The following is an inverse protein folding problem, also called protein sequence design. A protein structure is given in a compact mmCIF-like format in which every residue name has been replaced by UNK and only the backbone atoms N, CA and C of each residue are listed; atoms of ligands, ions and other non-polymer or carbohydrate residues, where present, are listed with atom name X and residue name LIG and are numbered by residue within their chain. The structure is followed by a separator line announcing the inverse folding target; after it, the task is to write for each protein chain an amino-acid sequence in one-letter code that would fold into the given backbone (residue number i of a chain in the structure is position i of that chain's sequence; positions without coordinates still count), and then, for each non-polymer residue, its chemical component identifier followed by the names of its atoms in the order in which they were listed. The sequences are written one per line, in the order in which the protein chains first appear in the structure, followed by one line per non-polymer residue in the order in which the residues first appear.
data_IF_725138471564
#
_entry.id   IF_725138471564
#
_cell.length_a   1.000
_cell.length_b   1.000
_cell.length_c   1.000
_cell.angle_alpha   90.00
_cell.angle_beta   90.00
_cell.angle_gamma   90.00
#
_symmetry.space_group_name_H-M   'P 1'
#
loop_
_entity.id
_entity.type
_entity.pdbx_description
1 polymer ?
#
# COMPACT_ATOMS: atom_id res chain seq x y z
N UNK A 1 -10.64 -37.83 22.23
CA UNK A 1 -10.70 -35.87 22.60
C UNK A 1 -9.17 -35.97 23.58
N UNK A 2 -7.90 -35.30 23.08
CA UNK A 2 -6.34 -35.48 23.48
C UNK A 2 -6.98 -34.25 24.72
N UNK A 3 -6.23 -34.58 25.96
CA UNK A 3 -6.28 -33.69 26.79
C UNK A 3 -5.15 -32.54 27.01
N UNK A 4 -4.11 -32.86 26.23
CA UNK A 4 -3.25 -32.12 26.06
C UNK A 4 -3.39 -31.06 25.15
N UNK A 5 -4.19 -31.58 23.75
CA UNK A 5 -4.60 -30.07 22.91
C UNK A 5 -5.38 -29.29 23.61
N UNK A 6 -6.74 -29.13 24.34
CA UNK A 6 -7.41 -28.51 25.34
C UNK A 6 -6.58 -27.67 26.07
N UNK A 7 -5.46 -28.12 26.25
CA UNK A 7 -4.86 -27.55 27.38
C UNK A 7 -4.06 -26.16 26.74
N UNK A 8 -3.67 -26.47 25.15
CA UNK A 8 -2.80 -26.21 24.39
C UNK A 8 -3.40 -24.71 23.15
N UNK A 9 -4.92 -25.29 23.45
CA UNK A 9 -6.17 -24.02 23.05
C UNK A 9 -5.70 -22.43 23.30
N UNK A 10 -4.74 -21.94 22.94
CA UNK A 10 -5.21 -20.27 23.08
C UNK A 10 -6.68 -20.39 23.10
N UNK A 11 -7.50 -19.93 24.33
CA UNK A 11 -9.07 -19.22 24.24
C UNK A 11 -9.01 -18.00 23.11
N UNK A 12 -9.69 -17.86 22.13
CA UNK A 12 -9.65 -17.29 21.77
C UNK A 12 -11.05 -16.89 22.40
N UNK A 13 -10.46 -15.26 23.24
CA UNK A 13 -11.64 -14.72 23.51
C UNK A 13 -12.20 -13.21 22.83
N UNK A 14 -13.45 -13.83 22.04
CA UNK A 14 -13.87 -13.10 21.51
C UNK A 14 -13.84 -11.49 21.98
N UNK A 15 -13.47 -10.53 21.75
CA UNK A 15 -13.24 -8.86 22.01
C UNK A 15 -14.33 -8.82 22.29
N UNK A 16 -14.89 -8.39 23.80
CA UNK A 16 -16.09 -7.74 24.26
C UNK A 16 -16.37 -6.82 24.13
N UNK A 17 -17.30 -5.98 22.65
CA UNK A 17 -17.50 -5.09 22.06
C UNK A 17 -18.64 -5.28 21.02
N UNK A 18 -19.07 -3.90 20.47
CA UNK A 18 -20.14 -3.95 19.09
C UNK A 18 -18.70 -3.65 18.25
N UNK A 19 -18.59 -4.60 17.48
CA UNK A 19 -17.98 -4.17 16.55
C UNK A 19 -18.74 -3.20 15.47
N UNK A 20 -18.51 -1.92 15.14
CA UNK A 20 -18.51 -0.83 14.34
C UNK A 20 -18.63 -1.05 13.15
N UNK A 21 -19.17 -1.77 12.41
CA UNK A 21 -18.77 -1.54 10.89
C UNK A 21 -17.68 -0.26 10.86
N UNK A 22 -16.23 -0.69 10.01
CA UNK A 22 -15.72 0.60 9.39
C UNK A 22 -16.50 1.16 8.22
N UNK A 23 -16.05 2.11 7.88
CA UNK A 23 -17.07 2.55 6.47
C UNK A 23 -16.03 1.94 5.21
N UNK A 24 -16.83 0.88 4.66
CA UNK A 24 -16.43 0.79 3.11
C UNK A 24 -16.21 1.71 2.35
N UNK A 25 -15.49 1.88 1.72
CA UNK A 25 -15.36 3.26 0.55
C UNK A 25 -16.32 2.88 -0.38
N UNK A 26 -17.02 3.44 -0.57
CA UNK A 26 -18.75 3.42 -1.42
C UNK A 26 -17.99 3.51 -3.17
N UNK A 27 -17.03 3.59 -3.72
CA UNK A 27 -16.49 3.67 -4.83
C UNK A 27 -14.68 2.91 -5.21
N UNK A 28 -14.72 2.15 -6.07
CA UNK A 28 -13.14 1.91 -6.52
C UNK A 28 -12.45 3.21 -6.64
N UNK A 29 -11.56 3.31 -5.87
CA UNK A 29 -10.27 4.42 -6.22
C UNK A 29 -10.63 5.47 -5.28
N UNK A 30 -11.67 5.06 -4.67
CA UNK A 30 -12.00 6.42 -3.64
C UNK A 30 -11.43 6.46 -2.61
N UNK A 31 -10.49 5.55 -1.97
CA UNK A 31 -9.66 5.25 -0.60
C UNK A 31 -8.75 4.66 -1.34
N UNK A 32 -7.67 5.53 -0.70
CA UNK A 32 -6.18 4.78 -1.56
C UNK A 32 -5.01 4.62 -0.12
N UNK A 33 -4.59 3.63 -0.68
CA UNK A 33 -3.17 3.04 0.83
C UNK A 33 -2.00 3.32 -0.12
N UNK A 34 -0.78 3.99 0.28
CA UNK A 34 0.08 4.07 -0.15
C UNK A 34 1.24 3.54 0.76
N UNK A 35 2.24 2.93 0.06
CA UNK A 35 3.45 2.66 1.36
C UNK A 35 4.73 2.91 -0.05
N UNK A 36 5.88 3.22 0.15
CA UNK A 36 7.15 2.41 -0.41
C UNK A 36 7.75 1.55 0.32
N UNK A 37 8.49 0.51 -0.63
CA UNK A 37 9.29 -0.54 -0.38
C UNK A 37 10.94 0.30 -0.88
N UNK A 38 11.54 0.55 -0.33
CA UNK A 38 13.11 1.07 -0.41
C UNK A 38 14.07 -0.33 -0.18
N UNK A 39 15.21 0.31 -0.28
CA UNK A 39 16.59 -0.67 -0.34
C UNK A 39 16.62 -1.95 -0.73
N UNK A 40 15.65 -1.90 -2.24
CA UNK A 40 15.97 -2.60 -3.31
C UNK A 40 17.29 -2.18 -4.21
N UNK A 41 17.46 -3.30 -4.61
CA UNK A 41 19.36 -3.49 -5.60
C UNK A 41 19.24 -2.62 -6.68
N UNK A 42 19.59 -1.07 -7.12
CA UNK A 42 19.43 -0.63 -7.57
C UNK A 42 19.23 -0.92 -9.52
N UNK A 43 18.79 -0.75 -10.09
CA UNK A 43 18.36 -1.03 -11.59
C UNK A 43 19.40 -0.46 -12.46
N UNK A 44 19.50 -0.26 -13.93
CA UNK A 44 19.86 0.06 -14.78
C UNK A 44 19.76 1.64 -14.77
N UNK A 45 17.96 1.67 -14.55
CA UNK A 45 18.11 3.21 -15.21
C UNK A 45 17.62 3.74 -13.54
N UNK A 46 18.28 3.16 -12.55
CA UNK A 46 18.70 3.78 -11.48
C UNK A 46 17.53 3.96 -10.62
N UNK A 47 16.44 3.00 -10.49
CA UNK A 47 15.41 2.93 -9.20
C UNK A 47 16.13 2.18 -8.36
N UNK A 48 15.36 2.12 -6.97
CA UNK A 48 16.20 1.74 -5.85
C UNK A 48 14.82 1.24 -5.22
N UNK A 49 13.62 2.01 -5.49
CA UNK A 49 12.14 1.69 -4.57
C UNK A 49 10.68 1.56 -5.48
N UNK A 50 10.11 0.82 -4.97
CA UNK A 50 8.66 0.79 -5.24
C UNK A 50 7.82 1.45 -4.75
N UNK A 51 6.89 1.96 -5.23
CA UNK A 51 5.65 2.71 -4.64
C UNK A 51 4.89 2.05 -5.05
N UNK A 52 4.00 1.48 -3.89
CA UNK A 52 2.78 0.94 -4.05
C UNK A 52 1.73 1.97 -3.82
N UNK A 53 0.55 1.95 -4.73
CA UNK A 53 -0.60 1.92 -4.64
C UNK A 53 -1.64 1.48 -4.71
N UNK A 54 -2.98 1.49 -3.33
CA UNK A 54 -3.67 0.20 -3.50
C UNK A 54 -4.89 0.57 -3.00
N UNK A 55 -5.91 0.38 -4.12
CA UNK A 55 -7.26 0.49 -3.72
C UNK A 55 -7.85 -0.12 -2.68
N UNK A 56 -8.47 0.50 -1.67
CA UNK A 56 -8.86 -0.02 -0.37
C UNK A 56 -10.30 -1.12 -0.59
N UNK A 57 -10.85 -1.10 -1.67
CA UNK A 57 -11.87 -1.59 -2.12
C UNK A 57 -11.59 -3.00 -3.15
N UNK A 58 -11.10 -2.86 -4.07
CA UNK A 58 -11.17 -3.64 -4.25
C UNK A 58 -9.52 -4.43 -4.53
N UNK A 59 -8.66 -4.06 -3.89
CA UNK A 59 -7.43 -4.19 -3.83
C UNK A 59 -6.41 -4.76 -4.99
N UNK A 60 -6.90 -3.95 -5.96
CA UNK A 60 -5.90 -3.53 -7.16
C UNK A 60 -4.76 -2.79 -6.91
N UNK A 61 -3.59 -3.07 -7.48
CA UNK A 61 -2.63 -2.11 -6.75
C UNK A 61 -1.60 -1.43 -8.39
N UNK A 62 -1.43 -0.94 -7.70
CA UNK A 62 -0.26 -0.14 -8.83
C UNK A 62 1.53 -0.12 -8.04
N UNK A 63 2.44 -0.69 -9.24
CA UNK A 63 3.95 -0.96 -8.43
C UNK A 63 4.22 0.15 -9.63
N UNK A 64 4.82 1.39 -9.32
CA UNK A 64 5.89 2.30 -9.62
C UNK A 64 7.20 1.91 -9.18
N UNK A 65 8.13 1.96 -10.25
CA UNK A 65 9.58 1.99 -9.86
C UNK A 65 9.96 3.47 -9.59
N UNK A 66 10.12 3.70 -8.73
CA UNK A 66 10.90 5.40 -8.20
C UNK A 66 12.20 5.39 -7.37
N UNK A 67 12.39 6.30 -7.00
CA UNK A 67 13.93 6.64 -6.64
C UNK A 67 13.71 7.30 -5.73
N UNK A 68 14.52 6.67 -4.51
CA UNK A 68 14.29 7.77 -3.07
C UNK A 68 14.70 9.03 -2.88
N UNK A 69 15.16 9.32 -4.20
CA UNK A 69 16.25 10.63 -3.83
C UNK A 69 15.02 11.44 -5.22
N UNK A 70 13.96 11.30 -5.50
CA UNK A 70 12.72 12.00 -5.97
C UNK A 70 12.02 13.06 -4.82
N UNK A 71 11.72 13.82 -5.37
CA UNK A 71 11.23 15.15 -4.98
C UNK A 71 9.82 14.92 -4.54
N UNK A 72 9.01 15.43 -3.49
CA UNK A 72 7.62 15.48 -3.79
C UNK A 72 6.98 15.83 -4.81
N UNK A 73 7.37 16.63 -5.30
CA UNK A 73 6.91 17.08 -6.67
C UNK A 73 6.97 16.45 -7.84
N UNK A 74 8.20 15.81 -8.12
CA UNK A 74 8.55 14.28 -8.94
C UNK A 74 7.64 13.44 -8.65
N UNK A 75 7.35 12.82 -7.72
CA UNK A 75 5.98 11.93 -6.86
C UNK A 75 4.52 12.15 -6.91
N UNK A 76 4.45 14.01 -7.40
CA UNK A 76 3.24 14.50 -7.42
C UNK A 76 2.75 14.39 -9.07
N UNK A 77 3.76 14.53 -9.06
CA UNK A 77 3.65 14.11 -11.11
C UNK A 77 3.13 12.77 -11.61
N UNK A 78 4.13 11.60 -11.10
CA UNK A 78 3.89 10.73 -11.17
C UNK A 78 2.36 10.21 -10.68
N UNK A 79 1.94 10.68 -9.82
CA UNK A 79 0.46 10.58 -8.99
C UNK A 79 -0.62 10.89 -10.04
N UNK A 80 -0.64 12.51 -10.22
CA UNK A 80 -1.11 12.35 -11.38
C UNK A 80 -1.14 11.77 -12.70
N UNK A 81 -0.13 11.71 -13.04
CA UNK A 81 -0.12 10.82 -14.61
C UNK A 81 -0.53 9.14 -14.22
N UNK A 82 -0.36 8.73 -13.02
CA UNK A 82 -0.51 6.68 -13.25
C UNK A 82 -1.89 6.78 -12.24
N UNK A 83 -2.18 7.86 -11.16
CA UNK A 83 -3.47 7.59 -11.12
C UNK A 83 -4.62 8.39 -11.36
N UNK A 84 -4.32 9.64 -10.91
CA UNK A 84 -4.95 10.40 -10.86
C UNK A 84 -5.98 10.33 -12.44
N UNK A 85 -5.30 10.32 -13.55
CA UNK A 85 -5.80 9.97 -14.66
C UNK A 85 -6.11 8.78 -15.50
N UNK A 86 -5.93 7.77 -14.76
CA UNK A 86 -6.61 6.53 -14.89
C UNK A 86 -7.92 6.29 -14.02
N UNK A 87 -7.84 7.08 -12.75
CA UNK A 87 -8.84 6.73 -11.72
C UNK A 87 -9.72 7.73 -11.13
N UNK A 88 -9.62 8.97 -11.12
CA UNK A 88 -9.85 10.62 -10.92
C UNK A 88 -9.05 10.12 -8.96
N UNK A 89 -9.53 11.60 -8.68
CA UNK A 89 -9.39 12.08 -7.46
C UNK A 89 -9.62 11.19 -6.16
N UNK A 90 -8.94 10.84 -5.84
CA UNK A 90 -9.57 10.00 -4.44
C UNK A 90 -10.09 10.77 -3.43
N UNK A 91 -10.88 10.53 -2.55
CA UNK A 91 -11.80 11.41 -1.19
C UNK A 91 -10.16 11.06 -0.18
N UNK A 92 -9.79 10.07 -0.38
CA UNK A 92 -9.13 9.78 1.12
C UNK A 92 -7.66 8.77 0.86
N UNK A 93 -6.55 9.61 1.13
CA UNK A 93 -5.63 8.71 0.93
C UNK A 93 -4.80 8.23 2.52
N UNK A 94 -4.43 7.19 2.82
CA UNK A 94 -3.53 6.47 3.74
C UNK A 94 -2.43 6.02 3.69
N UNK A 95 -1.33 6.96 4.15
CA UNK A 95 -0.29 6.73 4.07
C UNK A 95 0.72 6.31 5.45
N UNK A 96 1.96 6.05 5.75
CA UNK A 96 2.65 6.21 6.85
C UNK A 96 2.98 7.19 6.53
N UNK A 97 3.40 8.10 8.05
CA UNK A 97 4.58 9.67 8.19
C UNK A 97 5.79 9.16 7.54
N UNK A 98 6.16 8.91 6.34
CA UNK A 98 7.70 9.32 5.56
C UNK A 98 7.49 10.30 5.08
N UNK A 99 8.83 10.83 5.17
CA UNK A 99 8.84 12.39 4.60
C UNK A 99 8.48 12.61 3.01
N UNK A 100 8.36 11.80 2.41
CA UNK A 100 7.56 11.89 1.04
C UNK A 100 6.29 12.65 1.65
N UNK A 101 5.19 11.75 2.14
CA UNK A 101 3.77 12.15 2.26
C UNK A 101 3.67 13.22 3.31
N UNK A 102 4.43 13.71 4.11
CA UNK A 102 4.49 14.56 5.24
C UNK A 102 5.02 16.26 4.90
N UNK A 103 5.66 16.21 3.95
CA UNK A 103 5.96 17.40 3.07
C UNK A 103 4.38 18.31 2.81
N UNK A 104 5.42 19.54 2.93
CA UNK A 104 4.05 20.81 2.26
C UNK A 104 3.62 20.66 0.90
N UNK A 105 4.58 20.58 -0.03
CA UNK A 105 3.97 20.74 -1.38
C UNK A 105 3.30 19.38 -1.34
N UNK A 106 3.22 18.11 -0.57
CA UNK A 106 2.31 17.18 -1.07
C UNK A 106 0.57 17.46 -0.47
N UNK A 107 1.11 18.23 0.83
CA UNK A 107 -0.17 18.59 1.25
C UNK A 107 -1.19 19.56 0.60
N UNK A 108 -0.42 20.26 0.39
CA UNK A 108 -1.10 21.54 -0.57
C UNK A 108 -1.30 21.09 -1.66
N UNK A 109 -0.92 19.87 -2.38
CA UNK A 109 -1.70 19.57 -3.59
C UNK A 109 -2.71 18.81 -3.20
N UNK A 110 -2.71 17.57 -2.07
CA UNK A 110 -3.97 17.31 -1.63
C UNK A 110 -5.43 18.03 -1.09
N UNK A 111 -4.76 18.67 -0.51
CA UNK A 111 -5.60 19.82 -0.28
C UNK A 111 -6.53 20.93 -1.32
N UNK A 112 -5.68 21.15 -2.34
CA UNK A 112 -6.01 21.66 -3.49
C UNK A 112 -7.32 21.06 -4.34
N UNK A 113 -7.07 19.26 -4.38
CA UNK A 113 -7.51 18.66 -4.90
C UNK A 113 -8.98 17.79 -4.20
N UNK A 114 -9.10 18.54 -2.51
CA UNK A 114 -9.98 18.06 -1.43
C UNK A 114 -9.93 16.54 -1.28
N UNK A 115 -8.73 16.13 -1.47
CA UNK A 115 -8.02 14.66 -1.24
C UNK A 115 -8.08 14.64 0.88
N UNK A 116 -8.36 13.79 1.50
CA UNK A 116 -7.85 13.88 2.80
C UNK A 116 -7.01 13.11 2.96
N UNK A 117 -5.71 13.68 4.04
CA UNK A 117 -4.78 12.55 4.10
C UNK A 117 -5.27 11.55 5.26
N UNK A 118 -4.47 10.70 5.08
CA UNK A 118 -4.88 9.65 6.74
C UNK A 118 -3.49 9.09 6.64
N UNK A 119 -2.78 9.71 8.43
CA UNK A 119 -1.34 8.71 8.79
C UNK A 119 -2.09 7.65 9.71
N UNK A 120 -1.37 6.61 8.88
CA UNK A 120 -1.46 5.12 9.49
C UNK A 120 -0.31 5.82 10.89
N UNK A 121 -1.16 5.36 12.61
CA UNK A 121 -0.70 5.54 13.66
C UNK A 121 -0.55 3.82 14.17
N UNK A 122 0.69 3.48 15.26
CA UNK A 122 0.95 2.59 15.59
C UNK A 122 -0.09 2.10 16.38
N UNK A 123 -1.12 3.37 16.87
CA UNK A 123 -2.05 3.26 17.93
C UNK A 123 -2.99 2.42 17.55
N UNK A 124 -4.02 2.14 16.46
CA UNK A 124 -4.71 1.28 15.86
C UNK A 124 -4.73 0.22 15.30
N UNK A 125 -4.03 -0.42 15.87
CA UNK A 125 -3.72 -2.40 15.29
C UNK A 125 -5.17 -2.73 14.84
N UNK A 126 -6.05 -3.08 15.51
CA UNK A 126 -7.67 -3.58 15.55
C UNK A 126 -8.29 -3.24 14.17
N UNK A 127 -8.02 -1.90 13.26
CA UNK A 127 -8.79 -1.48 12.05
C UNK A 127 -7.77 -1.89 10.89
N UNK A 128 -6.17 -1.95 11.09
CA UNK A 128 -5.32 -1.99 10.05
C UNK A 128 -5.30 -3.66 10.01
N UNK A 129 -5.26 -4.46 10.83
CA UNK A 129 -4.69 -5.82 10.79
C UNK A 129 -5.12 -6.57 9.66
N UNK A 130 -5.87 -6.47 9.18
CA UNK A 130 -6.11 -7.02 7.72
C UNK A 130 -5.36 -6.55 6.38
N UNK A 131 -5.34 -5.40 6.35
CA UNK A 131 -4.90 -4.60 5.44
C UNK A 131 -3.29 -4.47 5.23
N UNK A 132 -2.64 -4.56 6.95
CA UNK A 132 -1.32 -4.73 7.53
C UNK A 132 -0.47 -5.82 7.03
N UNK A 133 -1.60 -6.95 7.51
CA UNK A 133 -1.02 -8.29 6.65
C UNK A 133 -0.93 -8.44 5.31
N UNK A 134 -2.07 -8.02 4.66
CA UNK A 134 -2.15 -8.02 3.02
C UNK A 134 -0.41 -7.36 2.62
N UNK A 135 -0.96 -5.81 3.27
CA UNK A 135 0.36 -5.19 2.42
C UNK A 135 1.64 -5.87 2.96
N UNK A 136 1.98 -6.50 3.91
CA UNK A 136 3.32 -7.22 4.53
C UNK A 136 3.55 -8.41 3.52
N UNK A 137 2.89 -9.31 2.92
CA UNK A 137 2.49 -10.16 2.12
C UNK A 137 2.87 -9.70 1.10
N UNK A 138 2.65 -8.71 0.33
CA UNK A 138 2.68 -7.72 -1.03
C UNK A 138 4.02 -7.25 -0.66
N UNK A 139 4.31 -6.82 0.06
CA UNK A 139 5.55 -6.45 0.22
C UNK A 139 7.05 -7.21 0.31
N UNK A 140 6.75 -8.45 0.89
CA UNK A 140 7.55 -9.49 0.76
C UNK A 140 7.75 -9.59 -0.62
N UNK A 141 6.79 -10.41 -0.98
CA UNK A 141 6.62 -10.14 -2.61
C UNK A 141 7.12 -9.77 -3.47
N UNK A 142 7.02 -8.55 -3.61
CA UNK A 142 7.47 -7.75 -4.18
C UNK A 142 9.39 -7.69 -3.81
N UNK A 143 9.74 -7.62 -2.71
CA UNK A 143 11.28 -7.51 -2.41
C UNK A 143 11.70 -8.91 -3.11
N UNK A 144 10.92 -10.56 -2.94
CA UNK A 144 11.91 -11.53 -3.61
C UNK A 144 11.70 -11.52 -5.18
N UNK A 145 10.65 -10.67 -5.47
CA UNK A 145 10.96 -10.72 -7.02
C UNK A 145 11.94 -9.26 -7.58
N UNK A 146 12.07 -8.55 -6.34
CA UNK A 146 13.72 -7.49 -6.95
C UNK A 146 14.67 -7.93 -6.56
N UNK A 147 14.63 -8.99 -5.53
CA UNK A 147 16.21 -10.23 -5.32
C UNK A 147 16.30 -10.84 -6.32
N UNK A 148 15.16 -11.66 -7.03
CA UNK A 148 15.87 -12.41 -8.35
C UNK A 148 15.71 -11.97 -9.57
N UNK A 149 15.62 -10.94 -9.47
CA UNK A 149 15.71 -9.98 -11.09
C UNK A 149 16.74 -9.26 -10.90
N UNK A 150 17.08 -8.88 -9.96
CA UNK A 150 18.90 -7.82 -9.50
C UNK A 150 18.16 -6.14 -9.97
N UNK A 151 19.39 -6.30 -11.07
CA UNK A 151 19.14 -4.83 -11.28
C UNK A 151 18.50 -4.59 -12.59
N UNK A 152 17.51 -5.84 -13.04
CA UNK A 152 16.48 -5.54 -14.23
C UNK A 152 15.35 -5.92 -13.55
N UNK A 153 14.88 -5.96 -12.07
CA UNK A 153 13.57 -5.98 -11.29
C UNK A 153 12.54 -5.15 -12.01
N UNK A 154 13.02 -3.79 -12.34
CA UNK A 154 11.83 -2.89 -12.60
C UNK A 154 11.25 -3.30 -14.41
N UNK A 155 12.11 -3.88 -15.50
CA UNK A 155 11.01 -4.01 -15.65
C UNK A 155 10.40 -5.73 -16.00
N UNK A 156 10.83 -6.18 -14.93
CA UNK A 156 9.81 -7.36 -14.43
C UNK A 156 8.47 -6.76 -13.46
N UNK A 157 8.40 -5.26 -13.37
CA UNK A 157 7.52 -4.82 -12.40
C UNK A 157 6.31 -5.48 -12.79
N UNK A 158 6.13 -5.09 -14.31
CA UNK A 158 4.47 -4.93 -14.78
C UNK A 158 3.92 -6.42 -14.76
N UNK A 159 4.76 -7.33 -14.82
CA UNK A 159 4.53 -8.52 -15.15
C UNK A 159 4.15 -8.94 -13.40
N UNK A 160 4.58 -8.32 -12.34
CA UNK A 160 4.27 -8.44 -10.73
C UNK A 160 2.93 -8.08 -10.47
N UNK A 161 2.68 -6.70 -11.38
CA UNK A 161 1.79 -6.11 -10.97
C UNK A 161 0.31 -6.97 -11.43
N UNK A 162 0.42 -7.56 -12.83
CA UNK A 162 -0.66 -8.15 -13.63
C UNK A 162 -1.24 -9.17 -12.59
N UNK A 163 0.21 -10.03 -12.36
CA UNK A 163 -0.09 -11.86 -11.28
C UNK A 163 -0.60 -11.10 -9.85
N UNK A 164 -0.47 -10.07 -9.17
CA UNK A 164 -0.82 -9.96 -7.91
C UNK A 164 -2.70 -9.77 -8.57
N UNK A 165 -2.66 -8.31 -9.26
CA UNK A 165 -4.00 -8.11 -9.40
C UNK A 165 -5.00 -9.08 -9.83
N UNK A 166 -4.51 -10.48 -11.14
CA UNK A 166 -5.15 -11.42 -10.95
C UNK A 166 -5.80 -12.28 -10.36
N UNK A 167 -4.37 -12.24 -9.44
CA UNK A 167 -4.87 -13.49 -8.27
C UNK A 167 -5.91 -12.96 -7.17
N UNK A 168 -6.14 -11.26 -6.96
CA UNK A 168 -6.90 -11.25 -6.08
C UNK A 168 -9.05 -10.85 -6.41
N UNK A 169 -8.88 -11.50 -7.78
CA UNK A 169 -10.69 -11.55 -8.72
C UNK A 169 -10.68 -12.60 -8.42
N UNK A 170 -10.76 -13.61 -7.52
CA UNK A 170 -11.03 -14.75 -7.52
C UNK A 170 -11.96 -14.87 -5.98
#
# INVERSE_FOLDING_TARGET
VCDVCQRVKAENQKPAGLLQPLPIPEWKWDKLGMDFITGLPRTRSGYDSIWVVVDHLTKVAHFIPVKTTYTSAKLAKIYMTRIVCLHGVPRSIVSDRGTQFTSKFWHQLHETLGTRLEFSTAFHPKTYGQTERVNQSLEDMLRACALDYGSSWDDNLPYAEFSYNNSHQS
#
